data_IF_738256883579
#
_entry.id   IF_738256883579
#
_cell.length_a   1.000
_cell.length_b   1.000
_cell.length_c   1.000
_cell.angle_alpha   90.00
_cell.angle_beta   90.00
_cell.angle_gamma   90.00
#
_symmetry.space_group_name_H-M   'P 1'
#
loop_
_entity.id
_entity.type
_entity.pdbx_description
1 polymer ?
#
# COMPACT_ATOMS: atom_id res chain seq x y z
N UNK A 1 -41.05 -3.90 2.19
CA UNK A 1 -39.73 -3.41 3.11
C UNK A 1 -38.77 -2.68 2.20
N UNK A 2 -38.43 -1.52 2.09
CA UNK A 2 -37.33 -1.26 1.24
C UNK A 2 -36.55 -1.04 1.79
N UNK A 3 -35.35 -1.74 1.53
CA UNK A 3 -33.68 -1.82 2.29
C UNK A 3 -33.17 -0.84 1.30
N UNK A 4 -32.88 -0.33 0.97
CA UNK A 4 -31.99 1.32 0.73
C UNK A 4 -30.39 0.48 1.36
N UNK A 5 -29.86 -0.22 0.19
CA UNK A 5 -28.79 -0.46 0.51
C UNK A 5 -27.87 1.25 0.48
N UNK A 6 -27.52 1.15 1.59
CA UNK A 6 -26.39 2.42 1.91
C UNK A 6 -25.38 2.03 1.17
N UNK A 7 -24.84 2.85 0.46
CA UNK A 7 -23.42 2.72 -0.33
C UNK A 7 -22.69 2.67 0.67
N UNK A 8 -21.74 1.21 0.81
CA UNK A 8 -20.61 0.80 1.87
C UNK A 8 -19.17 1.82 1.65
N UNK A 9 -18.81 2.43 2.04
CA UNK A 9 -18.20 3.12 2.14
C UNK A 9 -16.61 2.46 1.53
N UNK A 10 -16.06 2.27 0.66
CA UNK A 10 -14.94 1.24 0.80
C UNK A 10 -13.63 2.26 1.53
N UNK A 11 -13.47 1.02 2.54
CA UNK A 11 -12.37 1.92 3.23
C UNK A 11 -11.05 2.01 3.18
N UNK A 12 -10.66 1.04 2.58
CA UNK A 12 -9.02 0.91 1.74
C UNK A 12 -8.88 0.70 0.64
N UNK A 13 -8.02 1.27 0.22
CA UNK A 13 -7.72 1.64 -1.33
C UNK A 13 -6.46 0.73 -1.15
N UNK A 14 -6.24 -0.52 -1.86
CA UNK A 14 -4.56 -0.94 -2.02
C UNK A 14 -3.31 0.02 -2.51
N UNK A 15 -2.29 -0.21 -2.31
CA UNK A 15 -1.48 0.79 -2.88
C UNK A 15 0.02 -0.42 -3.36
N UNK A 16 -0.40 -1.47 -2.85
CA UNK A 16 1.29 -2.33 -3.91
C UNK A 16 0.64 -3.50 -3.41
N UNK A 17 1.80 -4.98 -4.05
CA UNK A 17 1.52 -6.40 -3.31
C UNK A 17 2.84 -7.06 -3.83
N UNK A 18 3.48 -7.86 -3.75
CA UNK A 18 4.69 -8.36 -3.83
C UNK A 18 4.48 -9.86 -4.28
N UNK A 19 5.20 -10.51 -5.18
CA UNK A 19 5.30 -11.72 -6.04
C UNK A 19 6.79 -12.05 -6.11
N UNK A 20 6.75 -13.51 -6.87
CA UNK A 20 8.17 -14.62 -6.82
C UNK A 20 8.05 -13.74 -8.58
N UNK A 21 7.41 -13.15 -9.27
CA UNK A 21 7.69 -12.75 -10.82
C UNK A 21 8.29 -11.40 -10.48
N UNK A 22 8.02 -10.54 -9.94
CA UNK A 22 8.55 -9.30 -9.24
C UNK A 22 10.24 -9.67 -8.80
N UNK A 23 10.38 -10.59 -7.98
CA UNK A 23 11.25 -10.87 -7.55
C UNK A 23 12.51 -11.86 -9.33
N UNK A 24 11.69 -12.53 -9.83
CA UNK A 24 12.24 -13.03 -10.91
C UNK A 24 12.97 -11.86 -12.27
N UNK A 25 11.96 -10.94 -12.62
CA UNK A 25 11.87 -10.04 -12.98
C UNK A 25 13.11 -8.83 -12.37
N UNK A 26 12.90 -8.79 -11.39
CA UNK A 26 14.51 -7.44 -10.48
C UNK A 26 15.81 -8.95 -10.87
N UNK A 27 15.62 -9.67 -11.13
CA UNK A 27 16.76 -10.95 -11.23
C UNK A 27 17.40 -11.34 -10.21
N UNK A 28 16.18 -11.92 -9.39
CA UNK A 28 16.41 -13.27 -8.23
C UNK A 28 16.00 -14.03 -8.48
N UNK A 29 17.25 -15.71 -8.63
CA UNK A 29 16.35 -16.48 -8.60
C UNK A 29 15.63 -17.14 -7.13
N UNK A 30 13.76 -17.54 -7.93
CA UNK A 30 13.21 -18.18 -6.73
C UNK A 30 12.65 -19.28 -6.51
N UNK A 31 13.03 -20.42 -7.25
CA UNK A 31 13.05 -21.63 -7.46
C UNK A 31 12.65 -21.99 -5.89
N UNK A 32 13.68 -21.82 -5.45
CA UNK A 32 13.76 -22.38 -3.47
C UNK A 32 13.07 -21.28 -2.64
N UNK A 33 12.12 -20.35 -3.03
CA UNK A 33 11.77 -19.38 -2.33
C UNK A 33 10.71 -20.19 -1.60
N UNK A 34 10.17 -20.18 -0.42
CA UNK A 34 9.08 -20.68 0.38
C UNK A 34 7.92 -19.27 0.41
N UNK A 35 6.39 -20.04 0.78
CA UNK A 35 5.64 -18.54 0.99
C UNK A 35 5.87 -17.73 2.48
N UNK A 36 6.81 -19.03 3.09
CA UNK A 36 6.83 -18.21 4.24
C UNK A 36 7.69 -16.76 4.05
N UNK A 37 8.96 -17.44 3.37
CA UNK A 37 9.87 -16.39 2.69
C UNK A 37 9.42 -15.21 2.15
N UNK A 38 8.15 -15.40 1.41
CA UNK A 38 7.72 -14.38 0.79
C UNK A 38 6.78 -13.50 1.60
N UNK A 39 5.97 -14.25 2.34
CA UNK A 39 5.42 -13.50 3.49
C UNK A 39 6.06 -12.68 4.19
N UNK A 40 7.35 -12.93 4.70
CA UNK A 40 8.40 -12.24 5.56
C UNK A 40 9.25 -10.76 4.97
N UNK A 41 8.98 -11.18 3.51
CA UNK A 41 9.74 -10.40 2.56
C UNK A 41 8.50 -9.32 2.44
N UNK A 42 7.08 -9.35 2.18
CA UNK A 42 6.26 -8.62 1.36
C UNK A 42 5.86 -7.65 3.62
N UNK A 43 6.15 -8.53 4.64
CA UNK A 43 6.29 -7.84 5.71
C UNK A 43 7.89 -6.81 6.14
N UNK A 44 8.77 -6.85 5.47
CA UNK A 44 9.98 -6.12 5.15
C UNK A 44 9.59 -5.03 4.25
N UNK A 45 9.12 -5.14 3.08
CA UNK A 45 8.79 -4.17 2.12
C UNK A 45 7.57 -3.47 2.78
N UNK A 46 6.56 -3.77 3.09
CA UNK A 46 5.33 -2.79 4.26
C UNK A 46 5.91 -2.01 5.05
N UNK A 47 6.67 -2.54 5.95
CA UNK A 47 7.66 -1.86 6.64
C UNK A 47 8.53 -0.45 6.71
N UNK A 48 9.18 -1.10 5.34
CA UNK A 48 10.36 0.15 4.57
C UNK A 48 9.59 1.03 3.75
N UNK A 49 8.24 0.54 3.13
CA UNK A 49 7.64 1.68 2.29
C UNK A 49 6.94 2.63 3.67
N UNK A 50 6.43 1.89 4.45
CA UNK A 50 6.00 3.42 5.39
C UNK A 50 6.96 4.08 6.20
N UNK A 51 8.02 3.57 6.61
CA UNK A 51 9.04 4.15 6.95
C UNK A 51 9.65 5.02 6.14
N UNK A 52 10.06 5.21 4.55
CA UNK A 52 10.62 6.08 4.14
C UNK A 52 10.12 6.63 2.71
N UNK A 53 8.54 6.42 2.66
CA UNK A 53 8.01 7.22 1.31
C UNK A 53 6.67 7.14 1.76
N UNK A 54 5.82 6.07 1.98
CA UNK A 54 4.47 6.17 2.04
C UNK A 54 3.52 7.36 2.55
N UNK A 55 4.05 8.01 3.86
CA UNK A 55 3.62 9.31 4.40
C UNK A 55 4.53 10.45 3.94
N UNK A 56 5.43 10.35 3.24
CA UNK A 56 5.88 12.23 2.81
C UNK A 56 5.00 12.14 1.00
N UNK A 57 5.00 10.57 0.26
CA UNK A 57 4.27 10.29 -0.90
C UNK A 57 2.76 10.65 -0.71
N UNK A 58 2.22 10.29 -0.01
CA UNK A 58 0.43 11.10 0.95
C UNK A 58 0.39 12.26 0.85
N UNK A 59 1.12 13.02 1.46
CA UNK A 59 1.28 14.23 1.50
C UNK A 59 1.50 14.96 0.15
N UNK A 60 2.59 14.65 -0.45
CA UNK A 60 2.79 15.42 -1.86
C UNK A 60 1.37 15.12 -2.36
N UNK A 61 1.36 13.76 -2.78
CA UNK A 61 0.85 13.28 -3.76
C UNK A 61 -1.12 14.15 -3.51
N UNK A 62 -1.81 13.93 -2.15
CA UNK A 62 -2.76 14.73 -1.29
C UNK A 62 -2.78 15.69 -2.22
N UNK A 63 -1.81 16.48 -1.87
CA UNK A 63 -1.63 18.42 -2.32
C UNK A 63 -1.73 18.41 -3.91
N UNK A 64 -0.74 17.98 -4.24
CA UNK A 64 -1.07 17.37 -5.89
C UNK A 64 -2.86 17.31 -6.90
N UNK A 65 -3.49 16.24 -5.68
CA UNK A 65 -4.65 16.31 -6.29
C UNK A 65 -5.81 17.58 -5.57
N UNK A 66 -5.08 17.76 -5.17
CA UNK A 66 -5.39 19.16 -4.61
C UNK A 66 -6.73 19.03 -2.99
N UNK A 67 -6.53 17.94 -2.44
CA UNK A 67 -7.09 17.50 -1.32
C UNK A 67 -6.44 18.22 -0.01
N UNK A 68 -7.08 19.18 0.38
CA UNK A 68 -7.01 20.16 1.57
C UNK A 68 -6.80 19.56 2.94
N UNK A 69 -5.52 19.42 3.31
CA UNK A 69 -5.03 19.49 5.01
C UNK A 69 -6.05 20.39 5.82
N UNK A 70 -6.67 19.72 6.77
CA UNK A 70 -7.45 20.57 7.69
C UNK A 70 -6.38 21.58 8.20
N UNK A 71 -7.04 23.11 8.45
CA UNK A 71 -6.61 23.94 8.51
C UNK A 71 -6.69 24.31 10.12
N UNK A 72 -6.23 23.06 11.23
CA UNK A 72 -6.32 23.53 12.28
C UNK A 72 -4.92 22.98 13.01
N UNK A 73 -3.63 23.63 13.33
CA UNK A 73 -3.11 23.32 14.58
C UNK A 73 -1.67 24.94 14.44
N UNK A 74 -2.23 25.51 14.95
CA UNK A 74 -1.84 26.43 15.55
C UNK A 74 -1.14 25.78 17.12
#
# INVERSE_FOLDING_TARGET
MNTKKVGQRQEFFPITSVCRDDLETAGFYTKNITDSTMLRLASKMANTYCENSFWIDLDILAEDLGIKKHQDKQ
#
